data_IF_700832799170
#
_entry.id   IF_700832799170
#
_cell.length_a   1.000
_cell.length_b   1.000
_cell.length_c   1.000
_cell.angle_alpha   90.00
_cell.angle_beta   90.00
_cell.angle_gamma   90.00
#
_symmetry.space_group_name_H-M   'P 1'
#
loop_
_entity.id
_entity.type
_entity.pdbx_description
1 polymer ?
#
# COMPACT_ATOMS: atom_id res chain seq x y z
N UNK A 1 20.43 14.15 0.88
CA UNK A 1 19.33 13.87 1.88
C UNK A 1 19.47 15.14 2.85
N UNK A 2 18.78 15.91 3.12
CA UNK A 2 18.47 16.97 4.23
C UNK A 2 18.90 16.02 5.55
N UNK A 3 19.30 17.03 6.33
CA UNK A 3 19.86 16.10 7.59
C UNK A 3 18.48 16.51 8.26
N UNK A 4 17.74 15.43 8.46
CA UNK A 4 16.76 15.76 9.76
C UNK A 4 17.21 15.42 11.06
N UNK A 5 17.23 16.65 12.35
CA UNK A 5 18.13 16.68 13.71
C UNK A 5 16.73 15.62 14.32
N UNK A 6 16.93 14.51 14.45
CA UNK A 6 15.39 13.66 15.04
C UNK A 6 15.70 13.61 16.63
N UNK A 7 14.47 14.61 17.25
CA UNK A 7 14.06 14.17 18.61
C UNK A 7 13.37 12.70 18.45
N UNK A 8 12.83 12.69 18.28
CA UNK A 8 11.39 11.67 18.63
C UNK A 8 10.57 11.14 17.44
N UNK A 9 10.01 10.11 17.39
CA UNK A 9 8.82 9.17 16.21
C UNK A 9 7.79 9.66 16.68
N UNK A 10 7.11 9.79 15.52
CA UNK A 10 5.62 10.69 15.70
C UNK A 10 4.62 9.01 16.66
N UNK A 11 3.27 10.19 17.12
CA UNK A 11 2.30 9.12 17.78
C UNK A 11 2.05 8.43 16.88
N UNK A 12 0.82 7.69 17.12
CA UNK A 12 -0.36 6.84 16.16
C UNK A 12 -1.07 8.37 15.58
N UNK A 13 -1.51 9.19 16.53
CA UNK A 13 -2.25 10.36 15.94
C UNK A 13 -1.89 11.03 14.80
N UNK A 14 -0.36 11.30 15.20
CA UNK A 14 0.54 12.11 14.31
C UNK A 14 0.87 11.42 12.58
N UNK A 15 1.00 10.38 12.91
CA UNK A 15 0.88 9.28 11.73
C UNK A 15 -0.15 9.17 11.13
N UNK A 16 -1.41 9.16 11.47
CA UNK A 16 -2.74 8.88 11.05
C UNK A 16 -2.92 10.44 10.27
N UNK A 17 -2.57 11.56 10.77
CA UNK A 17 -2.83 12.74 10.08
C UNK A 17 -1.88 13.02 8.67
N UNK A 18 -0.51 12.68 8.97
CA UNK A 18 -0.19 12.43 7.89
C UNK A 18 0.00 11.81 6.36
N UNK A 19 -0.21 10.30 7.45
CA UNK A 19 -1.39 9.71 6.31
C UNK A 19 -2.46 10.25 5.32
N UNK A 20 -3.31 10.97 6.40
CA UNK A 20 -4.05 11.90 5.61
C UNK A 20 -3.92 12.39 4.44
N UNK A 21 -2.86 13.47 5.18
CA UNK A 21 -1.92 14.24 4.27
C UNK A 21 -1.54 13.98 3.38
N UNK A 22 -1.21 12.82 3.02
CA UNK A 22 -0.45 12.05 1.79
C UNK A 22 -1.25 11.52 0.68
N UNK A 23 -2.71 11.00 1.40
CA UNK A 23 -3.77 10.36 0.29
C UNK A 23 -4.67 11.36 -0.36
N UNK A 24 -4.57 12.61 0.14
CA UNK A 24 -5.27 13.97 -0.21
C UNK A 24 -4.65 14.52 -1.53
N UNK A 25 -3.07 14.43 -1.56
CA UNK A 25 -2.79 14.33 -3.21
C UNK A 25 -2.96 13.59 -3.89
N UNK A 26 -3.52 14.37 -5.02
CA UNK A 26 -4.30 14.07 -6.63
C UNK A 26 -2.96 13.60 -7.05
N UNK A 27 -3.19 12.46 -7.36
CA UNK A 27 -1.95 11.36 -8.74
C UNK A 27 -1.81 12.89 -9.88
N UNK A 28 -0.60 12.12 -10.32
CA UNK A 28 -0.40 12.68 -11.49
C UNK A 28 -0.84 12.17 -12.55
N UNK A 29 -1.15 13.02 -13.50
CA UNK A 29 -2.00 12.39 -14.37
C UNK A 29 -1.51 11.50 -15.89
N UNK A 30 -2.27 10.26 -15.70
CA UNK A 30 -1.30 9.20 -16.69
C UNK A 30 -0.26 8.32 -16.14
N UNK A 31 -0.36 8.23 -15.12
CA UNK A 31 0.78 7.68 -14.05
C UNK A 31 0.26 6.47 -13.71
N UNK A 32 0.64 5.29 -13.57
CA UNK A 32 0.51 4.11 -13.28
C UNK A 32 2.03 3.47 -12.55
N UNK A 33 1.57 2.73 -11.20
CA UNK A 33 3.06 2.00 -10.74
C UNK A 33 3.87 3.27 -9.96
N UNK A 34 5.29 2.76 -9.88
CA UNK A 34 6.07 3.21 -8.90
C UNK A 34 6.71 4.47 -9.41
N UNK A 35 7.23 5.68 -8.60
CA UNK A 35 7.50 7.20 -8.68
C UNK A 35 9.12 6.97 -9.10
N UNK A 36 9.60 5.42 -8.31
CA UNK A 36 11.02 5.65 -8.13
C UNK A 36 11.80 4.77 -9.08
N UNK A 37 11.16 3.62 -9.04
CA UNK A 37 11.76 1.96 -9.32
C UNK A 37 11.59 1.41 -10.99
N UNK A 38 11.83 2.12 -12.02
CA UNK A 38 12.06 1.75 -13.66
C UNK A 38 11.02 1.43 -14.14
N UNK A 39 9.70 1.64 -12.85
CA UNK A 39 8.39 1.32 -13.63
C UNK A 39 8.03 0.00 -12.88
N UNK A 40 8.65 -0.63 -12.40
CA UNK A 40 8.11 -1.73 -11.30
C UNK A 40 7.46 -0.81 -9.74
N UNK A 41 6.53 -1.95 -9.69
CA UNK A 41 5.68 -1.50 -8.62
C UNK A 41 6.27 -1.70 -7.48
N UNK A 42 5.94 -1.01 -6.30
CA UNK A 42 6.60 -1.03 -5.22
C UNK A 42 5.45 -1.52 -3.85
N UNK A 43 5.18 -2.41 -3.65
CA UNK A 43 4.22 -1.91 -2.50
C UNK A 43 3.84 -3.45 -1.89
N UNK A 44 3.48 -3.39 0.10
CA UNK A 44 3.47 -4.35 0.06
C UNK A 44 2.58 -5.62 -0.19
N UNK A 45 2.05 -5.53 -0.63
CA UNK A 45 1.34 -6.74 -1.63
C UNK A 45 2.10 -7.73 -2.14
N UNK A 46 2.90 -7.07 -3.03
CA UNK A 46 4.29 -7.98 -3.83
C UNK A 46 4.77 -8.99 -2.78
N UNK A 47 5.30 -9.73 -3.43
CA UNK A 47 6.71 -10.17 -2.37
C UNK A 47 7.40 -9.69 -2.52
N UNK A 48 8.72 -9.68 -1.26
CA UNK A 48 9.80 -8.29 -1.63
C UNK A 48 9.41 -7.35 -1.53
N UNK A 49 8.41 -6.36 -1.16
CA UNK A 49 7.66 -5.24 -1.82
C UNK A 49 7.62 -4.89 -3.05
N UNK A 50 8.00 -5.62 -3.93
CA UNK A 50 8.25 -5.65 -5.32
C UNK A 50 7.40 -6.57 -6.80
N UNK A 51 6.84 -5.85 -7.31
CA UNK A 51 5.95 -6.33 -8.41
C UNK A 51 6.98 -7.17 -9.26
N UNK A 52 6.94 -8.80 -9.57
CA UNK A 52 7.77 -9.50 -10.64
C UNK A 52 7.67 -8.85 -12.19
N UNK A 53 6.72 -7.82 -12.57
CA UNK A 53 6.89 -7.54 -14.03
C UNK A 53 6.65 -6.21 -13.72
N UNK A 54 6.74 -5.66 -15.23
CA UNK A 54 6.12 -4.16 -15.25
C UNK A 54 4.62 -4.25 -15.26
N UNK A 55 3.42 -3.17 -15.15
CA UNK A 55 2.21 -3.41 -15.30
C UNK A 55 2.40 -1.94 -16.18
N UNK A 56 1.31 -1.72 -17.09
CA UNK A 56 1.08 -0.95 -18.10
C UNK A 56 -0.26 -0.39 -17.99
N UNK A 57 -1.32 -1.05 -17.15
CA UNK A 57 -2.90 -0.82 -17.16
C UNK A 57 -3.15 -1.37 -15.76
N UNK A 58 -3.90 -0.80 -15.50
CA UNK A 58 -5.07 -1.29 -14.09
C UNK A 58 -5.08 -2.70 -14.50
N UNK A 59 -5.83 -2.97 -15.63
CA UNK A 59 -6.75 -4.49 -16.30
C UNK A 59 -5.10 -5.87 -15.74
N UNK A 60 -4.00 -5.23 -16.11
CA UNK A 60 -3.11 -6.14 -15.88
C UNK A 60 -2.29 -6.17 -14.63
N UNK A 61 -3.01 -5.42 -13.67
CA UNK A 61 -2.74 -5.50 -12.37
C UNK A 61 -4.16 -6.50 -11.74
N UNK A 62 -5.00 -6.32 -11.99
CA UNK A 62 -6.55 -7.16 -11.73
C UNK A 62 -6.29 -8.54 -12.30
N UNK A 63 -5.79 -8.50 -13.83
CA UNK A 63 -5.98 -10.16 -14.27
C UNK A 63 -5.11 -10.77 -13.48
N UNK A 64 -3.56 -10.13 -12.96
CA UNK A 64 -2.49 -11.03 -12.13
C UNK A 64 -3.02 -11.61 -11.33
N UNK A 65 -3.90 -10.73 -10.16
CA UNK A 65 -4.27 -10.80 -8.80
C UNK A 65 -5.79 -12.11 -9.15
N UNK A 66 -6.74 -11.97 -10.00
CA UNK A 66 -7.20 -12.68 -10.43
C UNK A 66 -6.76 -14.50 -10.90
N UNK A 67 -5.40 -14.01 -11.40
CA UNK A 67 -4.84 -15.61 -11.71
C UNK A 67 -4.56 -16.28 -10.65
N UNK A 68 -4.08 -15.68 -9.93
CA UNK A 68 -3.11 -15.89 -8.37
C UNK A 68 -5.01 -16.73 -7.08
N UNK A 69 -5.91 -15.54 -7.69
CA UNK A 69 -7.08 -16.38 -6.69
C UNK A 69 -7.73 -17.47 -7.57
N UNK A 70 -7.79 -17.92 -8.81
CA UNK A 70 -8.04 -18.57 -9.58
C UNK A 70 -7.52 -19.98 -9.15
N UNK A 71 -5.87 -20.00 -9.12
CA UNK A 71 -4.90 -21.29 -8.90
C UNK A 71 -5.21 -21.09 -7.53
N UNK A 72 -5.43 -20.66 -6.74
CA UNK A 72 -5.74 -20.71 -5.35
C UNK A 72 -6.98 -21.35 -4.89
N UNK A 73 -8.18 -21.65 -6.03
CA UNK A 73 -9.36 -21.95 -5.90
C UNK A 73 -9.54 -23.07 -6.48
N UNK A 74 -8.67 -23.73 -7.59
CA UNK A 74 -8.60 -24.66 -8.22
C UNK A 74 -7.97 -25.79 -7.30
N UNK A 75 -6.82 -25.33 -6.60
CA UNK A 75 -5.90 -25.72 -5.84
C UNK A 75 -6.87 -26.31 -4.59
N UNK A 76 -7.52 -25.93 -3.64
CA UNK A 76 -8.61 -26.06 -2.75
C UNK A 76 -9.72 -26.03 -2.48
N UNK A 77 -10.19 -25.99 -3.77
CA UNK A 77 -11.79 -26.38 -3.82
C UNK A 77 -12.87 -25.38 -3.33
N UNK A 78 -12.10 -24.31 -3.02
CA UNK A 78 -12.90 -22.99 -1.97
C UNK A 78 -13.14 -21.63 -2.70
N UNK A 79 -14.13 -21.22 -3.06
CA UNK A 79 -13.95 -19.86 -3.71
C UNK A 79 -13.18 -18.90 -2.34
N UNK A 80 -12.41 -18.06 -3.28
CA UNK A 80 -11.91 -17.26 -2.52
C UNK A 80 -11.86 -15.45 -3.71
N UNK A 81 -13.23 -15.57 -4.24
CA UNK A 81 -13.68 -14.29 -4.69
C UNK A 81 -12.88 -13.52 -5.93
N UNK A 82 -13.02 -12.76 -6.37
CA UNK A 82 -12.19 -11.77 -7.42
C UNK A 82 -12.43 -10.73 -7.12
N UNK A 83 -11.35 -9.57 -7.51
CA UNK A 83 -10.84 -8.19 -7.35
C UNK A 83 -11.41 -8.00 -8.55
N UNK A 84 -11.86 -6.61 -8.34
CA UNK A 84 -12.36 -5.94 -9.82
C UNK A 84 -12.24 -4.25 -9.17
N UNK A 85 -11.05 -3.75 -9.84
CA UNK A 85 -10.90 -2.15 -10.09
C UNK A 85 -11.18 -1.53 -11.04
N UNK A 86 -12.36 -1.58 -12.14
CA UNK A 86 -12.70 -1.23 -12.85
C UNK A 86 -13.17 0.09 -12.45
N UNK A 87 -13.90 0.24 -11.51
CA UNK A 87 -14.34 1.81 -11.20
C UNK A 87 -13.83 1.94 -9.86
N UNK A 88 -12.64 1.73 -9.47
CA UNK A 88 -11.78 2.36 -8.59
C UNK A 88 -11.07 3.67 -8.89
N UNK A 89 -10.73 4.53 -8.14
CA UNK A 89 -10.20 5.74 -8.30
C UNK A 89 -8.35 5.67 -7.93
N UNK A 90 -7.66 6.00 -8.63
CA UNK A 90 -6.20 6.07 -8.68
C UNK A 90 -6.09 7.10 -7.54
N UNK A 91 -5.26 6.77 -6.82
CA UNK A 91 -4.28 7.12 -6.10
C UNK A 91 -3.02 7.73 -5.70
N UNK A 92 -2.26 8.45 -5.45
CA UNK A 92 -1.18 8.46 -4.39
C UNK A 92 -1.14 7.88 -3.02
N UNK A 93 -0.47 5.99 -3.22
CA UNK A 93 -0.29 5.31 -2.21
C UNK A 93 1.05 5.78 -1.18
N UNK A 94 1.19 5.78 0.03
CA UNK A 94 2.39 5.87 0.72
C UNK A 94 2.59 4.12 1.55
N UNK A 95 3.41 3.50 1.00
CA UNK A 95 2.81 1.58 1.26
C UNK A 95 4.05 1.77 2.79
N UNK A 96 4.90 2.50 2.88
CA UNK A 96 5.79 1.96 3.79
C UNK A 96 5.34 3.06 5.59
N UNK A 97 3.95 2.81 6.05
CA UNK A 97 3.88 3.35 7.64
C UNK A 97 4.32 2.85 8.27
N UNK A 98 5.65 2.52 8.24
CA UNK A 98 6.11 2.22 10.08
C UNK A 98 6.54 3.15 10.50
N UNK A 99 6.61 3.28 12.17
CA UNK A 99 6.88 4.23 12.99
C UNK A 99 8.11 5.67 12.77
N UNK A 100 9.18 4.59 12.53
CA UNK A 100 10.53 5.17 11.83
C UNK A 100 10.47 6.05 10.62
N UNK A 101 9.59 6.33 9.98
CA UNK A 101 9.65 6.83 8.25
C UNK A 101 8.74 7.97 9.12
N UNK A 102 8.56 8.20 10.17
CA UNK A 102 7.72 9.70 10.76
C UNK A 102 8.61 10.32 11.79
N UNK A 103 9.97 10.78 11.51
CA UNK A 103 10.44 11.58 12.91
C UNK A 103 9.67 12.65 12.85
N UNK A 104 10.14 13.36 14.07
CA UNK A 104 10.00 14.88 14.72
C UNK A 104 11.37 15.08 14.73
N UNK A 105 11.48 16.22 14.15
CA UNK A 105 12.59 17.23 14.68
C UNK A 105 13.09 17.93 16.14
N UNK A 106 13.79 18.32 16.50
CA UNK A 106 13.97 19.66 17.49
C UNK A 106 13.25 20.39 17.83
N UNK A 107 12.67 20.92 16.64
CA UNK A 107 11.93 21.94 16.62
C UNK A 107 10.34 21.41 16.78
N UNK A 108 9.81 20.24 16.79
CA UNK A 108 8.41 19.43 17.05
C UNK A 108 7.61 19.36 15.37
N UNK A 109 8.91 19.51 14.46
CA UNK A 109 8.04 19.47 13.02
C UNK A 109 7.76 18.45 12.80
N UNK A 110 7.17 17.33 12.66
CA UNK A 110 6.44 15.86 11.30
C UNK A 110 7.14 16.17 10.14
N UNK A 111 8.16 15.09 10.02
CA UNK A 111 8.33 14.74 8.73
C UNK A 111 7.97 13.44 7.80
N UNK A 112 7.74 13.05 6.90
CA UNK A 112 7.15 11.71 6.29
C UNK A 112 8.57 11.77 5.53
N UNK A 113 9.46 10.26 5.57
CA UNK A 113 10.32 10.08 4.88
C UNK A 113 10.21 8.74 4.02
N UNK A 114 11.46 8.42 3.71
CA UNK A 114 11.55 7.02 2.45
C UNK A 114 10.33 6.69 1.91
N UNK A 115 10.19 7.39 0.46
CA UNK A 115 9.63 7.11 -0.36
C UNK A 115 9.59 6.03 -1.52
N UNK A 116 10.33 5.40 -0.90
CA UNK A 116 10.90 3.53 -2.17
C UNK A 116 9.69 3.43 -2.02
N UNK A 117 8.22 2.66 -1.54
CA UNK A 117 7.73 2.06 -1.28
C UNK A 117 6.19 3.00 -1.54
N UNK A 118 6.40 3.86 -2.69
CA UNK A 118 5.43 5.13 -3.19
C UNK A 118 5.28 5.28 -4.71
N UNK A 119 3.89 5.67 -5.25
CA UNK A 119 3.52 5.61 -6.26
C UNK A 119 1.63 5.93 -6.39
N UNK A 120 1.58 5.51 -7.76
CA UNK A 120 -0.02 5.73 -8.00
C UNK A 120 -0.67 4.38 -8.56
N UNK A 121 -1.94 3.99 -7.60
CA UNK A 121 -2.56 2.51 -7.78
C UNK A 121 -3.90 2.97 -7.45
N UNK A 122 -4.93 1.84 -8.13
CA UNK A 122 -6.37 1.52 -7.20
C UNK A 122 -6.22 1.74 -6.00
N UNK A 123 -7.37 2.45 -5.54
CA UNK A 123 -7.83 3.32 -4.11
C UNK A 123 -7.42 1.78 -3.04
N UNK A 124 -7.94 0.40 -3.36
CA UNK A 124 -7.62 -0.59 -2.53
C UNK A 124 -6.11 -0.89 -1.94
N UNK A 125 -5.06 -0.45 -2.75
CA UNK A 125 -3.54 -0.55 -3.32
C UNK A 125 -3.42 0.88 -1.49
N UNK A 126 -3.91 2.05 -1.93
CA UNK A 126 -3.52 2.51 -0.66
C UNK A 126 -4.14 2.25 0.75
N UNK A 127 -5.34 1.78 1.11
CA UNK A 127 -5.74 1.07 2.22
C UNK A 127 -4.62 0.13 2.77
N UNK A 128 -4.67 -0.89 1.78
CA UNK A 128 -3.88 -2.07 2.30
C UNK A 128 -2.76 -1.83 2.50
N UNK A 129 -1.96 -1.06 3.39
CA UNK A 129 -0.63 -0.97 4.29
C UNK A 129 -1.32 -0.65 5.33
N UNK A 130 -2.67 -0.39 5.88
CA UNK A 130 -3.33 -0.55 7.10
C UNK A 130 -3.69 -1.29 8.02
N UNK A 131 -3.88 -2.35 6.96
CA UNK A 131 -4.45 -3.90 7.24
C UNK A 131 -3.29 -4.91 7.64
N UNK A 132 -2.06 -4.64 6.66
CA UNK A 132 -0.61 -5.56 6.50
C UNK A 132 -0.05 -5.52 8.13
N UNK A 133 0.28 -6.77 8.54
CA UNK A 133 1.41 -6.95 9.62
C UNK A 133 2.49 -5.97 9.53
N UNK A 134 2.75 -4.85 10.36
CA UNK A 134 4.16 -4.09 10.68
C UNK A 134 4.62 -4.35 11.74
N UNK A 135 5.52 -3.80 12.15
CA UNK A 135 6.24 -3.84 13.60
C UNK A 135 5.61 -3.08 14.29
N UNK A 136 5.39 -1.77 14.47
CA UNK A 136 4.37 -0.56 14.73
C UNK A 136 3.00 -0.37 14.37
N UNK A 137 2.31 -1.55 13.65
CA UNK A 137 1.11 -0.97 13.00
C UNK A 137 0.18 -0.02 13.55
N UNK A 138 -0.68 1.30 13.49
CA UNK A 138 -1.80 1.67 13.47
C UNK A 138 -2.87 0.77 14.63
N UNK A 139 -3.13 1.58 15.82
CA UNK A 139 -4.05 0.96 16.64
C UNK A 139 -5.17 1.35 15.84
N UNK A 140 -6.28 -0.15 15.52
CA UNK A 140 -7.42 -0.18 15.07
C UNK A 140 -8.31 1.50 15.52
N UNK A 141 -8.75 1.52 15.91
CA UNK A 141 -9.23 3.48 16.51
C UNK A 141 -8.81 3.90 15.44
N UNK A 142 -7.44 4.50 15.23
CA UNK A 142 -6.61 5.29 14.64
C UNK A 142 -6.44 5.13 13.49
N UNK A 143 -6.81 3.44 12.56
CA UNK A 143 -7.07 3.17 11.44
C UNK A 143 -8.12 4.03 10.81
N UNK A 144 -8.93 3.98 11.65
CA UNK A 144 -10.51 4.27 11.39
C UNK A 144 -10.87 5.84 11.44
N UNK A 145 -9.77 6.59 11.75
CA UNK A 145 -9.97 7.97 11.65
C UNK A 145 -9.30 8.53 9.94
N UNK A 146 -8.25 7.88 9.67
CA UNK A 146 -7.97 8.34 8.37
C UNK A 146 -9.19 7.98 7.22
N UNK A 147 -9.15 9.16 6.37
CA UNK A 147 -10.58 8.65 5.36
C UNK A 147 -10.06 7.95 3.82
N UNK A 148 -10.06 6.79 4.59
CA UNK A 148 -9.64 5.75 3.31
C UNK A 148 -10.24 4.90 3.37
N UNK A 149 -11.47 4.81 2.08
CA UNK A 149 -12.87 4.00 1.88
C UNK A 149 -11.60 2.34 1.96
N UNK A 150 -12.58 1.69 2.89
CA UNK A 150 -12.72 0.06 2.80
C UNK A 150 -12.66 -0.69 1.90
N UNK A 151 -12.16 -0.54 0.50
CA UNK A 151 -13.04 -1.31 -0.90
C UNK A 151 -13.00 -3.00 -0.37
N UNK A 152 -14.24 -3.72 -1.40
CA UNK A 152 -14.71 -4.74 -1.08
C UNK A 152 -13.68 -5.72 -1.87
N UNK A 153 -12.34 -5.27 -2.17
CA UNK A 153 -11.27 -5.69 -3.08
C UNK A 153 -10.32 -5.85 -1.72
N UNK A 154 -9.94 -5.70 -0.81
CA UNK A 154 -9.01 -6.16 0.20
C UNK A 154 -9.44 -7.16 0.64
N UNK A 155 -10.46 -7.78 0.85
CA UNK A 155 -10.89 -9.50 1.59
C UNK A 155 -10.17 -10.32 0.44
N UNK A 156 -10.06 -10.01 -0.82
CA UNK A 156 -9.67 -10.94 -2.08
C UNK A 156 -8.54 -10.47 -2.25
N UNK A 157 -7.54 -9.58 -1.85
CA UNK A 157 -6.69 -9.21 -2.21
C UNK A 157 -5.82 -9.98 -0.88
N UNK A 158 -6.22 -9.82 0.46
CA UNK A 158 -5.27 -10.02 1.33
C UNK A 158 -5.33 -11.68 1.21
N UNK A 159 -6.08 -12.31 0.71
CA UNK A 159 -6.43 -14.31 -0.01
C UNK A 159 -4.92 -14.17 -1.09
N UNK A 160 -5.04 -13.19 -1.96
CA UNK A 160 -3.78 -13.36 -2.85
C UNK A 160 -2.83 -13.44 -2.18
N UNK A 161 -2.70 -12.07 -1.84
CA UNK A 161 -1.30 -11.31 -0.73
C UNK A 161 -0.40 -12.92 -0.15
N UNK A 162 -1.53 -13.44 0.91
CA UNK A 162 -0.96 -14.72 1.47
C UNK A 162 -0.25 -16.14 0.81
N UNK A 163 -1.07 -15.85 -0.45
CA UNK A 163 -0.11 -16.72 -1.28
C UNK A 163 0.99 -16.08 -1.85
N UNK A 164 1.14 -15.50 -2.72
CA UNK A 164 2.19 -14.83 -2.90
C UNK A 164 3.32 -15.06 -2.07
N UNK A 165 3.21 -14.65 -0.85
CA UNK A 165 4.02 -14.57 0.02
C UNK A 165 4.37 -15.91 0.58
N UNK A 166 4.15 -17.03 0.56
CA UNK A 166 4.36 -18.53 0.54
C UNK A 166 4.90 -19.36 -0.73
N UNK A 167 4.61 -18.20 -2.16
CA UNK A 167 5.54 -19.31 -3.17
C UNK A 167 7.15 -18.90 -2.89
N UNK A 168 7.83 -20.32 -2.61
CA UNK A 168 9.20 -20.31 -2.78
C UNK A 168 9.29 -20.18 -4.47
N UNK A 169 10.83 -19.32 -4.65
CA UNK A 169 10.78 -19.40 -6.08
C UNK A 169 11.18 -20.40 -6.40
#
# INVERSE_FOLDING_TARGET
>A
MEYIDVDHFASDEERARAITELITIPPPQGVLGSFWHRGLIRHPFFKDREAFKKYSTVGEIQDSIKDVLHNLSTNTGRDFGEVDFSEEPLWCYYGDIYRENFPVDSSGRLWVVDFDVTGVLPASFASFPLDVKYKHPLPIPIRNTIPIERSKNLKPMFRAYRLIQMSSE
#
